data_IF_642936850617
#
_entry.id   IF_642936850617
#
_cell.length_a   1.000
_cell.length_b   1.000
_cell.length_c   1.000
_cell.angle_alpha   90.00
_cell.angle_beta   90.00
_cell.angle_gamma   90.00
#
_symmetry.space_group_name_H-M   'P 1'
#
loop_
_entity.id
_entity.type
_entity.pdbx_description
1 polymer ?
#
# COMPACT_ATOMS: atom_id res chain seq x y z
N UNK A 1 20.23 1.23 -13.67
CA UNK A 1 19.23 0.97 -12.79
C UNK A 1 18.00 0.53 -13.29
N UNK A 2 17.33 -0.23 -13.32
CA UNK A 2 16.11 -0.42 -13.83
C UNK A 2 15.23 -0.67 -12.58
N UNK A 3 13.81 -0.30 -12.48
CA UNK A 3 12.58 -0.53 -11.41
C UNK A 3 12.29 -2.05 -12.01
N UNK A 4 12.48 -2.78 -12.64
CA UNK A 4 12.23 -3.87 -13.14
C UNK A 4 13.28 -4.86 -14.21
N UNK A 5 13.93 -5.05 -13.45
CA UNK A 5 15.18 -6.58 -13.57
C UNK A 5 14.55 -7.58 -14.26
N UNK A 6 15.08 -8.12 -15.53
CA UNK A 6 15.11 -9.33 -15.88
C UNK A 6 16.23 -10.61 -15.42
N UNK A 7 15.26 -11.35 -14.37
CA UNK A 7 16.34 -12.33 -14.12
C UNK A 7 16.32 -13.40 -14.78
N UNK A 8 17.59 -14.46 -15.42
CA UNK A 8 17.16 -15.70 -15.26
C UNK A 8 17.52 -16.45 -14.14
N UNK A 9 16.14 -17.18 -14.23
CA UNK A 9 16.06 -18.46 -12.78
C UNK A 9 16.93 -19.53 -13.37
N UNK A 10 17.75 -20.36 -12.32
CA UNK A 10 18.09 -21.46 -12.27
C UNK A 10 17.10 -22.34 -12.79
N UNK A 11 17.93 -23.91 -12.77
CA UNK A 11 16.73 -24.53 -13.10
C UNK A 11 16.57 -25.15 -11.44
N UNK A 12 17.11 -24.74 -10.58
CA UNK A 12 16.84 -25.79 -9.31
C UNK A 12 15.57 -23.98 -8.82
N UNK A 13 15.74 -23.01 -9.44
CA UNK A 13 14.53 -22.24 -9.17
C UNK A 13 13.31 -22.69 -9.89
N UNK A 14 13.49 -22.66 -10.72
CA UNK A 14 12.15 -23.00 -11.67
C UNK A 14 11.43 -24.33 -11.22
N UNK A 15 11.96 -25.20 -10.50
CA UNK A 15 11.18 -26.86 -10.23
C UNK A 15 10.92 -26.21 -8.78
N UNK A 16 11.40 -25.44 -7.91
CA UNK A 16 10.78 -24.97 -6.65
C UNK A 16 9.86 -24.00 -6.91
N UNK A 17 9.60 -23.14 -7.54
CA UNK A 17 8.41 -22.31 -8.32
C UNK A 17 7.84 -23.03 -9.12
N UNK A 18 8.18 -24.30 -9.13
CA UNK A 18 6.61 -25.04 -10.44
C UNK A 18 6.02 -25.80 -9.11
N UNK A 19 6.57 -26.36 -8.40
CA UNK A 19 6.25 -26.72 -6.91
C UNK A 19 5.12 -26.07 -5.75
N UNK A 20 5.88 -24.62 -5.53
CA UNK A 20 5.07 -23.63 -5.08
C UNK A 20 4.14 -23.17 -5.62
N UNK A 21 3.82 -23.74 -7.19
CA UNK A 21 2.53 -22.87 -7.65
C UNK A 21 1.85 -24.29 -7.84
N UNK A 22 1.86 -25.29 -7.57
CA UNK A 22 0.62 -26.17 -7.03
C UNK A 22 -0.15 -26.29 -5.90
N UNK A 23 0.39 -25.18 -5.00
CA UNK A 23 -0.26 -25.03 -3.40
C UNK A 23 -0.97 -23.78 -4.31
N UNK A 24 -1.46 -22.80 -2.93
CA UNK A 24 -2.23 -21.53 -3.11
C UNK A 24 -1.14 -20.29 -3.40
N UNK A 25 -1.15 -19.57 -3.61
CA UNK A 25 0.20 -18.45 -3.69
C UNK A 25 -0.90 -16.76 -3.15
N UNK A 26 -0.09 -16.27 -1.90
CA UNK A 26 -0.47 -14.78 -2.11
C UNK A 26 -0.55 -13.97 -3.02
N UNK A 27 -1.71 -13.41 -2.97
CA UNK A 27 -2.07 -12.45 -4.00
C UNK A 27 -1.33 -10.74 -3.68
N UNK A 28 -1.37 -10.39 -2.46
CA UNK A 28 -0.78 -9.71 -2.01
C UNK A 28 0.05 -10.14 -1.01
N UNK A 29 1.33 -9.40 -0.84
CA UNK A 29 2.48 -9.40 -0.04
C UNK A 29 3.06 -8.27 0.26
N UNK A 30 2.95 -8.26 1.46
CA UNK A 30 3.47 -6.81 2.59
C UNK A 30 5.10 -7.06 2.77
N UNK A 31 5.70 -6.23 2.96
CA UNK A 31 7.30 -6.29 3.05
C UNK A 31 7.64 -4.80 4.18
N UNK A 32 7.68 -5.28 5.46
CA UNK A 32 9.36 -4.43 6.09
C UNK A 32 10.49 -4.56 5.20
N UNK A 33 11.32 -3.93 4.38
CA UNK A 33 12.90 -3.89 4.10
C UNK A 33 13.79 -3.05 4.83
N UNK A 34 13.87 -3.84 6.04
CA UNK A 34 15.00 -3.41 7.32
C UNK A 34 16.32 -4.49 7.53
N UNK A 35 16.69 -3.70 7.69
CA UNK A 35 18.37 -4.12 7.72
C UNK A 35 19.28 -3.43 6.99
N UNK A 36 18.90 -2.07 6.40
CA UNK A 36 19.85 -1.32 5.28
C UNK A 36 21.22 -1.01 5.93
N UNK A 37 21.19 -0.27 7.05
CA UNK A 37 21.83 0.28 7.82
C UNK A 37 22.95 -0.75 8.57
N UNK A 38 22.37 -1.64 8.73
CA UNK A 38 23.25 -2.86 9.62
C UNK A 38 23.99 -3.52 8.08
N UNK A 39 23.49 -4.10 6.96
CA UNK A 39 23.88 -4.21 5.48
C UNK A 39 25.33 -3.38 5.46
N UNK A 40 24.95 -1.93 5.35
CA UNK A 40 26.47 -1.18 5.55
C UNK A 40 27.33 -1.36 5.95
N UNK A 41 26.94 -1.18 7.00
CA UNK A 41 28.10 -1.30 8.28
C UNK A 41 28.84 -2.80 8.42
N UNK A 42 28.14 -4.13 8.04
CA UNK A 42 28.66 -5.12 7.40
C UNK A 42 29.40 -5.12 6.40
N UNK A 43 29.17 -4.51 4.97
CA UNK A 43 29.87 -4.63 4.47
C UNK A 43 30.61 -3.87 4.30
N UNK A 44 31.23 -2.31 5.38
CA UNK A 44 32.13 -1.42 5.34
C UNK A 44 31.80 -0.18 4.02
N UNK A 45 30.69 -0.47 3.93
CA UNK A 45 29.98 0.84 3.23
C UNK A 45 29.30 2.20 3.83
N UNK A 46 28.88 2.97 2.94
CA UNK A 46 28.11 4.19 3.81
C UNK A 46 26.92 3.43 3.88
N UNK A 47 25.92 4.30 4.75
CA UNK A 47 24.22 4.32 4.65
C UNK A 47 23.83 4.35 3.83
N UNK A 48 23.88 5.72 2.88
CA UNK A 48 23.30 5.38 1.77
C UNK A 48 23.38 4.26 0.84
N UNK A 49 24.32 3.67 0.46
CA UNK A 49 24.99 2.74 -0.36
C UNK A 49 24.25 1.41 0.29
N UNK A 50 23.80 1.10 1.39
CA UNK A 50 23.04 0.39 1.66
C UNK A 50 21.37 0.39 1.53
N UNK A 51 20.80 1.53 1.54
CA UNK A 51 19.73 2.23 0.97
C UNK A 51 19.85 1.75 -0.51
N UNK A 52 20.80 2.21 -1.31
CA UNK A 52 20.20 1.76 -2.62
C UNK A 52 20.43 0.27 -2.96
N UNK A 53 21.37 -0.32 -2.08
CA UNK A 53 20.93 -1.88 -2.87
C UNK A 53 20.08 -2.14 -1.86
N UNK A 54 19.20 -1.88 -1.26
CA UNK A 54 18.18 -2.25 -0.91
C UNK A 54 17.11 -1.87 -1.96
N UNK A 55 16.98 -0.91 -2.19
CA UNK A 55 16.19 -0.25 -3.68
C UNK A 55 16.51 -1.51 -4.53
N UNK A 56 17.54 -1.80 -4.57
CA UNK A 56 18.39 -3.29 -6.23
C UNK A 56 17.48 -4.44 -5.25
N UNK A 57 17.30 -4.78 -4.27
CA UNK A 57 16.82 -5.78 -4.36
C UNK A 57 15.44 -5.83 -3.94
N UNK A 58 14.37 -4.39 -3.96
CA UNK A 58 13.04 -4.54 -4.40
C UNK A 58 12.83 -4.60 -5.20
N UNK A 59 13.64 -4.37 -6.54
CA UNK A 59 13.61 -4.89 -8.12
C UNK A 59 14.03 -6.39 -8.33
N UNK A 60 14.30 -6.95 -7.68
CA UNK A 60 14.35 -7.80 -7.73
C UNK A 60 13.06 -9.42 -7.14
N UNK A 61 12.47 -8.79 -5.97
CA UNK A 61 11.40 -8.82 -5.33
C UNK A 61 10.46 -8.69 -6.21
N UNK A 62 10.48 -7.52 -7.18
CA UNK A 62 9.22 -7.14 -7.42
C UNK A 62 9.19 -8.17 -8.84
N UNK A 63 10.50 -8.83 -9.72
CA UNK A 63 10.68 -9.45 -10.63
C UNK A 63 10.26 -11.10 -10.05
N UNK A 64 10.57 -11.29 -8.77
CA UNK A 64 9.98 -12.80 -8.55
C UNK A 64 8.57 -12.90 -8.22
N UNK A 65 7.83 -11.61 -7.60
CA UNK A 65 6.87 -11.81 -7.65
C UNK A 65 6.05 -11.80 -8.77
N UNK A 66 6.36 -11.64 -10.07
CA UNK A 66 5.71 -11.30 -11.20
C UNK A 66 6.14 -12.79 -11.43
N UNK A 67 7.40 -13.66 -11.71
CA UNK A 67 7.10 -15.56 -11.88
C UNK A 67 6.29 -16.06 -11.25
N UNK A 68 6.18 -15.73 -9.61
CA UNK A 68 5.74 -16.67 -9.04
C UNK A 68 4.21 -16.24 -9.07
N UNK A 69 3.28 -15.12 -9.48
CA UNK A 69 2.06 -14.88 -10.08
C UNK A 69 1.43 -14.05 -8.86
N UNK A 70 2.55 -13.69 -7.73
CA UNK A 70 1.77 -12.70 -6.77
C UNK A 70 1.38 -11.16 -7.66
N UNK A 71 0.08 -10.82 -7.25
CA UNK A 71 -0.78 -9.44 -8.54
C UNK A 71 -0.23 -8.21 -7.59
N UNK A 72 -0.01 -8.62 -5.97
CA UNK A 72 0.21 -7.09 -5.50
C UNK A 72 1.19 -6.96 -4.61
N UNK A 73 2.39 -6.26 -4.04
CA UNK A 73 3.29 -5.96 -3.05
C UNK A 73 3.34 -4.51 -2.80
N UNK A 74 3.33 -4.35 -1.45
CA UNK A 74 3.23 -3.35 -0.31
C UNK A 74 4.48 -3.17 0.08
N UNK A 75 5.20 -2.51 0.33
CA UNK A 75 6.43 -2.09 0.81
C UNK A 75 6.82 -1.00 1.79
N UNK A 76 7.31 -1.58 2.85
CA UNK A 76 7.54 -0.01 3.89
C UNK A 76 8.55 0.58 3.24
N UNK A 77 8.67 1.59 2.80
CA UNK A 77 9.85 2.62 1.67
C UNK A 77 10.38 3.59 3.27
N UNK A 78 9.24 4.20 3.53
CA UNK A 78 10.13 5.23 4.69
C UNK A 78 9.12 5.89 5.36
N UNK A 79 9.05 5.43 6.90
CA UNK A 79 8.03 5.58 8.17
C UNK A 79 7.76 7.14 8.31
N UNK A 80 6.90 7.55 9.04
CA UNK A 80 6.70 9.20 9.17
C UNK A 80 8.10 9.21 10.64
N UNK A 81 7.96 8.20 11.28
CA UNK A 81 9.35 8.18 12.69
C UNK A 81 10.48 8.36 12.14
N UNK A 82 10.99 7.70 10.57
CA UNK A 82 12.35 8.04 10.21
C UNK A 82 13.13 9.58 10.03
N UNK A 83 11.43 10.45 9.96
CA UNK A 83 11.97 11.74 9.89
C UNK A 83 12.98 12.15 11.16
N UNK A 84 12.55 11.31 12.18
CA UNK A 84 13.41 11.76 13.36
C UNK A 84 14.88 11.36 13.14
N UNK A 85 15.39 10.83 12.01
CA UNK A 85 17.06 10.67 11.93
C UNK A 85 17.46 11.45 11.44
N UNK A 86 19.19 11.51 11.13
CA UNK A 86 19.73 12.47 11.02
C UNK A 86 19.68 13.15 9.94
N UNK A 87 19.60 14.60 9.83
CA UNK A 87 19.37 15.21 8.36
C UNK A 87 19.66 15.00 7.45
N UNK A 88 20.94 14.91 7.41
CA UNK A 88 21.92 14.26 6.47
C UNK A 88 21.44 13.06 5.79
N UNK A 89 21.09 12.09 6.99
CA UNK A 89 20.37 10.21 6.22
C UNK A 89 18.75 10.88 5.81
N UNK A 90 18.51 11.67 6.30
CA UNK A 90 16.88 12.17 5.54
C UNK A 90 17.04 12.58 4.07
N UNK A 91 17.76 13.70 4.04
CA UNK A 91 18.07 14.47 2.95
C UNK A 91 18.48 13.38 1.78
N UNK A 92 19.29 12.63 2.06
CA UNK A 92 19.73 11.51 1.40
C UNK A 92 18.98 10.21 0.85
N UNK A 93 18.05 9.91 1.42
CA UNK A 93 16.61 9.08 1.40
C UNK A 93 16.04 9.79 0.30
N UNK A 94 15.55 11.11 0.28
CA UNK A 94 14.57 12.03 -0.42
C UNK A 94 15.67 12.39 -1.52
N UNK A 95 16.76 12.81 -1.61
CA UNK A 95 17.33 12.59 -3.09
C UNK A 95 17.37 11.22 -3.86
N UNK A 96 17.98 9.92 -2.67
CA UNK A 96 17.33 8.42 -3.71
C UNK A 96 15.96 7.89 -3.98
N UNK A 97 14.76 8.89 -3.08
CA UNK A 97 13.83 8.44 -3.87
C UNK A 97 13.20 9.51 -5.12
N UNK A 98 14.09 10.97 -4.94
CA UNK A 98 13.68 11.66 -6.31
C UNK A 98 14.50 11.18 -7.52
N UNK A 99 15.03 10.42 -7.19
CA UNK A 99 16.12 10.20 -8.35
C UNK A 99 15.62 8.48 -8.73
N UNK A 100 15.06 7.44 -7.99
CA UNK A 100 14.54 6.82 -8.45
C UNK A 100 13.13 6.68 -9.15
N UNK A 101 12.03 7.72 -8.81
CA UNK A 101 11.22 8.35 -9.62
C UNK A 101 11.36 9.25 -10.58
N UNK A 102 12.12 9.85 -10.93
CA UNK A 102 12.66 10.55 -11.96
C UNK A 102 13.57 9.52 -13.04
N UNK A 103 13.94 8.26 -12.55
CA UNK A 103 14.19 7.40 -13.71
C UNK A 103 12.71 6.67 -14.54
N UNK A 104 11.59 6.81 -13.73
CA UNK A 104 10.61 6.20 -14.25
C UNK A 104 10.49 7.63 -15.34
N UNK A 105 10.85 8.15 -16.32
CA UNK A 105 10.52 9.29 -17.01
C UNK A 105 11.39 9.04 -18.15
N UNK A 106 12.41 8.06 -18.17
CA UNK A 106 13.15 7.64 -19.43
C UNK A 106 12.03 6.27 -19.91
N UNK A 107 11.90 6.54 -21.59
CA UNK A 107 11.22 5.97 -22.36
C UNK A 107 11.07 4.84 -21.68
N UNK A 108 12.52 3.61 -21.92
CA UNK A 108 12.71 2.65 -21.55
C UNK A 108 11.80 2.14 -20.34
N UNK A 109 12.08 2.62 -19.11
CA UNK A 109 11.38 2.51 -17.70
C UNK A 109 9.95 2.59 -18.17
N UNK A 110 9.34 3.69 -18.72
CA UNK A 110 7.72 3.71 -19.05
C UNK A 110 7.10 1.89 -20.01
N UNK A 111 7.94 1.70 -20.87
CA UNK A 111 7.96 1.04 -22.20
C UNK A 111 7.90 -0.45 -20.91
N UNK A 112 9.22 -0.87 -20.64
CA UNK A 112 8.97 -1.61 -19.14
C UNK A 112 7.69 -2.18 -18.63
N UNK A 113 7.36 -0.61 -17.44
CA UNK A 113 5.77 -0.84 -17.13
C UNK A 113 4.93 -0.95 -17.52
N UNK A 114 4.39 -0.77 -18.93
CA UNK A 114 3.36 -1.29 -19.60
C UNK A 114 3.62 -2.22 -20.44
N UNK A 115 4.59 -2.72 -20.39
CA UNK A 115 4.84 -4.17 -20.78
C UNK A 115 4.46 -5.25 -19.75
N UNK A 116 4.77 -5.33 -18.81
CA UNK A 116 4.80 -6.18 -17.89
C UNK A 116 3.45 -5.46 -16.22
N UNK A 117 2.95 -4.96 -17.05
CA UNK A 117 1.65 -3.76 -16.45
C UNK A 117 1.54 -3.52 -14.70
N UNK A 118 2.80 -3.13 -14.61
CA UNK A 118 2.80 -2.54 -12.94
C UNK A 118 2.29 -1.24 -13.18
N UNK A 119 1.28 -1.08 -12.10
CA UNK A 119 0.85 -0.21 -12.01
C UNK A 119 1.46 0.47 -9.92
N UNK A 120 1.99 1.39 -9.66
CA UNK A 120 2.96 2.24 -9.38
C UNK A 120 1.69 2.99 -8.59
N UNK A 121 1.41 2.47 -7.04
CA UNK A 121 0.91 3.86 -6.26
C UNK A 121 2.01 3.75 -4.82
N UNK A 122 1.30 4.79 -4.18
CA UNK A 122 2.25 5.69 -2.77
C UNK A 122 1.11 5.93 -2.07
N UNK A 123 1.73 4.93 -0.78
CA UNK A 123 0.47 5.77 1.07
C UNK A 123 1.16 6.45 1.35
N UNK A 124 0.48 6.69 2.35
CA UNK A 124 1.24 7.78 3.23
C UNK A 124 0.77 8.91 3.26
N UNK A 125 1.30 10.31 4.17
CA UNK A 125 0.97 11.89 4.15
C UNK A 125 1.94 12.33 3.09
N UNK A 126 1.46 12.39 2.07
CA UNK A 126 3.07 13.04 0.61
C UNK A 126 2.95 14.31 0.99
N UNK A 127 2.19 14.93 1.99
CA UNK A 127 2.33 16.59 1.87
C UNK A 127 3.29 17.00 3.30
N UNK A 128 4.34 15.64 4.10
CA UNK A 128 5.37 15.38 4.60
C UNK A 128 6.85 15.37 3.91
N UNK A 129 6.62 15.34 2.93
CA UNK A 129 7.49 14.97 1.65
C UNK A 129 8.26 16.15 0.54
N UNK A 130 9.23 16.45 0.75
CA UNK A 130 9.66 17.50 -0.34
C UNK A 130 8.91 17.18 -1.75
N UNK A 131 8.70 18.69 -1.89
CA UNK A 131 7.72 18.99 -3.16
C UNK A 131 8.29 18.71 -4.48
N UNK A 132 10.05 18.37 -4.70
CA UNK A 132 10.40 17.51 -5.89
C UNK A 132 10.10 15.99 -5.70
N UNK A 133 9.92 15.47 -4.53
CA UNK A 133 9.60 14.00 -4.18
C UNK A 133 8.18 13.53 -4.90
N UNK A 134 7.56 14.80 -3.76
CA UNK A 134 5.87 14.35 -4.14
C UNK A 134 5.94 14.61 -6.34
N UNK A 135 6.58 15.67 -6.89
CA UNK A 135 5.94 15.92 -8.28
C UNK A 135 6.26 14.37 -8.96
N UNK A 136 7.77 13.98 -8.20
CA UNK A 136 7.74 12.64 -8.63
C UNK A 136 7.27 11.76 -8.41
N UNK A 137 6.99 11.31 -7.50
CA UNK A 137 6.06 10.11 -7.28
C UNK A 137 3.98 10.25 -8.23
N UNK A 138 3.70 11.69 -7.72
CA UNK A 138 2.61 12.03 -8.97
C UNK A 138 2.55 11.45 -10.14
N UNK A 139 3.94 12.07 -10.85
CA UNK A 139 3.99 11.74 -12.13
C UNK A 139 4.08 9.67 -12.56
N UNK A 140 4.87 9.01 -11.34
CA UNK A 140 4.92 7.74 -11.71
C UNK A 140 3.27 7.10 -11.15
N UNK A 141 2.65 7.81 -10.07
CA UNK A 141 1.05 7.09 -10.03
C UNK A 141 0.06 7.19 -11.03
N UNK A 142 0.27 8.70 -11.76
CA UNK A 142 -0.64 9.24 -12.83
C UNK A 142 -0.02 8.20 -14.27
N UNK A 143 1.28 7.92 -14.35
CA UNK A 143 1.61 7.41 -15.54
C UNK A 143 1.06 5.46 -15.58
N UNK A 144 1.33 5.38 -14.89
CA UNK A 144 1.01 3.73 -14.24
C UNK A 144 -0.31 3.30 -13.98
N UNK A 145 -1.09 4.62 -13.49
CA UNK A 145 -2.48 4.37 -13.29
C UNK A 145 -3.63 3.28 -13.58
N UNK A 146 -3.79 3.23 -14.81
CA UNK A 146 -4.14 2.28 -16.18
C UNK A 146 -3.61 0.66 -16.62
N UNK A 147 -2.74 0.83 -16.04
CA UNK A 147 -1.75 -0.59 -15.72
C UNK A 147 -2.23 -1.45 -14.29
N UNK A 148 -2.96 -2.65 -14.81
CA UNK A 148 -3.95 -4.15 -14.10
C UNK A 148 -2.87 -5.33 -13.33
N UNK A 149 -1.98 -5.37 -14.30
CA UNK A 149 -0.99 -7.01 -14.35
C UNK A 149 -0.73 -6.74 -13.26
N UNK A 150 -0.26 -6.12 -12.07
CA UNK A 150 0.81 -6.14 -10.91
C UNK A 150 0.65 -4.81 -10.26
N UNK A 151 1.12 -4.80 -9.25
CA UNK A 151 0.50 -3.63 -8.31
C UNK A 151 1.83 -3.49 -7.58
N UNK A 152 2.11 -2.24 -7.26
CA UNK A 152 3.67 -1.88 -6.07
C UNK A 152 3.18 -0.76 -5.92
N UNK A 153 2.67 -1.01 -4.47
CA UNK A 153 2.86 0.17 -3.38
C UNK A 153 3.58 0.89 -2.46
N UNK A 154 4.53 1.46 -2.55
CA UNK A 154 5.12 2.36 -1.50
C UNK A 154 4.50 3.04 -0.50
N UNK A 155 4.67 2.62 0.68
CA UNK A 155 4.27 3.14 2.13
C UNK A 155 5.55 4.40 2.49
N UNK A 156 5.74 5.61 1.84
CA UNK A 156 6.14 6.56 2.31
C UNK A 156 5.56 7.86 2.78
N UNK A 157 6.43 7.94 3.89
CA UNK A 157 5.81 8.97 5.03
C UNK A 157 4.93 8.49 5.68
N UNK A 158 4.33 7.39 5.57
CA UNK A 158 3.22 6.21 6.24
C UNK A 158 3.93 6.31 7.77
N UNK A 159 2.65 6.38 8.62
CA UNK A 159 2.25 5.08 10.47
C UNK A 159 1.29 4.80 9.50
N UNK A 160 0.79 3.47 10.12
CA UNK A 160 -0.82 2.60 10.27
C UNK A 160 -1.91 3.86 10.82
N UNK A 161 -1.47 4.06 11.89
CA UNK A 161 -2.16 5.01 12.91
C UNK A 161 -2.05 6.87 12.11
N UNK A 162 -1.78 7.12 11.84
CA UNK A 162 -2.07 8.26 10.83
C UNK A 162 -2.82 7.97 9.93
N UNK A 163 -2.57 7.01 9.15
CA UNK A 163 -3.57 6.48 7.70
C UNK A 163 -4.91 6.24 8.70
N UNK A 164 -5.02 5.40 9.95
CA UNK A 164 -6.49 5.51 10.52
C UNK A 164 -6.89 6.73 10.85
N UNK A 165 -6.00 7.79 11.25
CA UNK A 165 -6.63 9.13 11.95
C UNK A 165 -7.02 10.23 10.66
N UNK A 166 -6.11 9.77 9.64
CA UNK A 166 -6.68 10.73 8.11
C UNK A 166 -8.28 10.05 7.72
N UNK A 167 -8.50 8.64 7.79
CA UNK A 167 -9.51 7.99 7.40
C UNK A 167 -10.60 8.33 8.13
N UNK A 168 -10.00 8.43 9.45
CA UNK A 168 -11.77 9.04 10.56
C UNK A 168 -11.82 10.47 10.10
N UNK A 169 -10.65 10.94 9.82
CA UNK A 169 -11.23 12.84 9.54
C UNK A 169 -11.82 12.77 8.07
N UNK A 170 -11.53 12.13 7.02
CA UNK A 170 -12.39 12.27 6.12
C UNK A 170 -13.56 11.48 6.04
N UNK A 171 -14.46 10.95 6.93
CA UNK A 171 -15.53 10.35 7.13
C UNK A 171 -16.00 11.80 7.90
N UNK A 172 -15.20 12.42 9.13
CA UNK A 172 -15.67 13.50 9.69
C UNK A 172 -16.31 14.54 8.49
N UNK A 173 -15.25 15.17 7.90
CA UNK A 173 -15.44 15.86 7.21
C UNK A 173 -16.91 15.48 6.27
N UNK A 174 -16.90 14.35 5.38
CA UNK A 174 -18.22 13.79 4.72
C UNK A 174 -19.45 13.67 5.49
N UNK A 175 -19.49 13.60 7.24
CA UNK A 175 -20.61 13.87 7.93
C UNK A 175 -20.85 15.40 7.98
N UNK A 176 -19.82 16.11 8.54
CA UNK A 176 -19.78 17.99 8.35
C UNK A 176 -20.66 18.65 7.44
N UNK A 177 -20.07 18.23 6.27
CA UNK A 177 -20.69 17.97 4.81
C UNK A 177 -21.86 17.83 4.33
N UNK A 178 -22.29 16.62 4.93
CA UNK A 178 -23.73 15.81 5.02
C UNK A 178 -23.57 14.90 4.12
N UNK A 179 -22.42 14.65 2.90
CA UNK A 179 -22.22 13.81 2.11
C UNK A 179 -22.70 12.12 2.53
N UNK A 180 -22.43 11.75 4.15
CA UNK A 180 -22.83 10.73 4.65
C UNK A 180 -23.51 11.04 6.23
N UNK A 181 -24.17 9.91 6.91
CA UNK A 181 -25.15 10.21 8.16
C UNK A 181 -24.08 9.78 9.26
N UNK A 182 -23.67 10.40 10.14
CA UNK A 182 -23.21 9.49 11.78
C UNK A 182 -23.34 7.96 11.56
N UNK A 183 -24.78 7.62 11.62
CA UNK A 183 -25.14 6.16 11.14
C UNK A 183 -24.51 5.39 10.24
N UNK A 184 -23.80 5.85 9.13
CA UNK A 184 -23.19 5.38 7.92
C UNK A 184 -21.87 4.96 7.97
N UNK A 185 -21.18 5.17 9.64
CA UNK A 185 -20.00 5.17 9.83
C UNK A 185 -19.86 3.79 10.30
N UNK A 186 -18.93 2.64 9.97
CA UNK A 186 -18.83 1.31 10.20
C UNK A 186 -16.96 1.03 9.53
N UNK A 187 -17.04 -0.09 10.28
CA UNK A 187 -15.92 -0.69 9.65
C UNK A 187 -15.51 -0.64 7.91
N UNK A 188 -16.21 -0.97 7.36
CA UNK A 188 -16.50 -1.24 5.99
C UNK A 188 -16.00 0.36 5.28
N UNK A 189 -16.75 1.13 5.56
CA UNK A 189 -16.82 2.46 5.34
C UNK A 189 -15.25 3.04 5.54
N UNK A 190 -14.49 2.82 7.01
CA UNK A 190 -13.13 3.05 7.46
C UNK A 190 -11.66 2.30 6.45
N UNK A 191 -12.63 1.02 6.02
CA UNK A 191 -11.43 0.61 5.04
C UNK A 191 -11.52 1.22 3.85
N UNK A 192 -12.38 1.95 3.43
CA UNK A 192 -12.71 2.38 1.93
C UNK A 192 -12.41 4.24 2.15
N UNK A 193 -11.50 4.36 3.06
CA UNK A 193 -11.33 5.82 3.78
C UNK A 193 -9.56 5.45 3.81
N UNK A 194 -8.94 4.55 4.08
CA UNK A 194 -7.62 4.05 4.08
C UNK A 194 -6.80 4.58 2.97
N UNK A 195 -5.57 5.07 3.41
CA UNK A 195 -4.54 4.93 1.67
C UNK A 195 -4.25 3.72 1.03
N UNK A 196 -5.05 2.81 1.58
CA UNK A 196 -4.89 1.61 0.71
C UNK A 196 -6.34 1.06 0.39
N UNK A 197 -7.62 2.03 0.48
CA UNK A 197 -8.71 1.99 -0.36
C UNK A 197 -8.59 1.41 -2.02
N UNK A 198 -9.32 -0.12 -1.84
CA UNK A 198 -9.36 -0.92 -3.31
C UNK A 198 -7.67 -1.59 -3.65
N UNK A 199 -7.30 -1.49 -2.49
CA UNK A 199 -6.21 -2.50 -2.68
C UNK A 199 -6.75 -3.87 -1.61
N UNK A 200 -6.40 -5.02 -2.24
CA UNK A 200 -7.01 -6.15 -1.14
C UNK A 200 -5.63 -6.23 0.08
N UNK A 201 -5.85 -6.62 1.27
CA UNK A 201 -5.54 -6.58 2.38
C UNK A 201 -4.10 -8.10 2.56
N UNK A 202 -3.08 -7.83 2.81
CA UNK A 202 -2.01 -8.38 2.44
C UNK A 202 -2.27 -9.74 3.09
N UNK A 203 -1.91 -10.89 2.37
CA UNK A 203 -2.29 -12.16 2.60
C UNK A 203 -1.04 -12.87 3.70
N UNK A 204 0.33 -12.44 3.48
CA UNK A 204 1.69 -12.46 3.87
C UNK A 204 2.20 -11.20 4.22
N UNK A 205 2.57 -11.30 5.30
CA UNK A 205 3.42 -10.22 5.89
C UNK A 205 4.97 -10.61 5.89
N UNK A 206 6.02 -10.15 5.65
CA UNK A 206 7.56 -10.38 5.30
C UNK A 206 7.83 -9.20 6.13
N UNK A 207 8.61 -9.81 7.13
CA UNK A 207 9.81 -8.44 8.03
C UNK A 207 11.53 -9.65 8.03
N UNK A 208 12.17 -8.22 7.57
CA UNK A 208 13.67 -8.98 7.51
C UNK A 208 14.16 -8.31 8.68
N UNK A 209 15.44 -8.53 8.98
CA UNK A 209 16.08 -8.50 9.59
C UNK A 209 16.18 -8.79 11.20
N UNK A 210 15.46 -9.94 11.42
CA UNK A 210 15.44 -10.70 12.47
C UNK A 210 14.48 -9.94 13.44
N UNK A 211 13.69 -8.54 13.75
CA UNK A 211 12.68 -7.67 14.28
C UNK A 211 11.38 -8.61 14.30
N UNK A 212 11.06 -8.79 15.39
CA UNK A 212 9.50 -9.11 15.64
C UNK A 212 8.58 -8.24 16.20
N UNK A 213 8.26 -7.55 15.35
CA UNK A 213 7.65 -6.38 15.92
C UNK A 213 6.91 -5.84 13.97
N UNK A 214 5.63 -4.90 14.19
CA UNK A 214 5.31 -4.41 13.27
C UNK A 214 5.21 -3.14 12.77
N UNK A 215 6.06 -2.49 13.80
CA UNK A 215 6.55 -0.69 13.56
C UNK A 215 5.42 0.13 13.04
N UNK A 216 4.15 -0.30 13.14
CA UNK A 216 3.28 0.72 12.59
C UNK A 216 2.98 0.72 11.22
N UNK A 217 2.98 -0.70 10.74
CA UNK A 217 3.07 -0.70 9.77
C UNK A 217 1.54 -1.64 9.09
N UNK A 218 0.64 -0.87 8.43
CA UNK A 218 -0.28 -1.78 8.01
C UNK A 218 -1.16 -2.81 9.05
N UNK A 219 -1.22 -2.20 10.23
CA UNK A 219 -1.97 -2.25 11.06
C UNK A 219 -3.43 -2.97 11.18
N UNK A 220 -4.22 -2.10 10.38
CA UNK A 220 -5.40 -2.51 10.33
C UNK A 220 -5.54 -3.66 9.14
N UNK A 221 -4.83 -3.70 7.82
CA UNK A 221 -4.81 -4.47 7.20
C UNK A 221 -4.21 -5.88 7.40
N UNK A 222 -3.80 -5.66 8.34
CA UNK A 222 -2.87 -7.31 8.87
C UNK A 222 -3.39 -7.89 9.95
N UNK A 223 -4.39 -7.64 10.09
CA UNK A 223 -5.62 -8.46 11.37
C UNK A 223 -5.48 -9.83 10.86
N UNK A 224 -5.81 -10.33 9.30
CA UNK A 224 -5.53 -12.07 9.21
C UNK A 224 -4.09 -12.23 8.25
N UNK A 225 -3.13 -11.85 8.29
CA UNK A 225 -2.11 -11.94 7.52
C UNK A 225 -1.52 -13.09 7.88
N UNK A 226 -0.68 -13.55 6.86
CA UNK A 226 0.26 -14.91 7.67
C UNK A 226 1.76 -14.03 8.20
N UNK A 227 2.26 -14.12 9.31
CA UNK A 227 3.16 -13.27 9.69
C UNK A 227 4.53 -13.62 9.48
N UNK A 228 5.29 -13.62 8.58
CA UNK A 228 7.03 -14.05 8.24
C UNK A 228 7.96 -13.42 8.73
N UNK A 229 8.72 -13.82 9.89
CA UNK A 229 9.91 -12.69 10.15
C UNK A 229 11.04 -13.74 10.18
N UNK A 230 12.32 -12.67 9.34
CA UNK A 230 13.41 -13.70 9.12
C UNK A 230 14.60 -12.65 9.44
N UNK A 231 15.22 -13.55 10.22
CA UNK A 231 16.88 -13.08 10.48
C UNK A 231 17.62 -11.98 9.67
N UNK A 232 17.96 -12.34 7.95
CA UNK A 232 17.99 -11.87 7.06
C UNK A 232 17.99 -10.52 6.38
N UNK A 233 18.86 -9.82 6.73
CA UNK A 233 18.83 -8.20 6.33
C UNK A 233 18.07 -8.48 5.09
N UNK A 234 17.62 -6.97 4.85
CA UNK A 234 16.54 -6.72 3.14
C UNK A 234 17.87 -7.37 2.02
N UNK A 235 19.20 -6.48 2.08
CA UNK A 235 19.87 -6.34 1.03
C UNK A 235 20.52 -7.55 0.38
N UNK A 236 20.55 -8.63 1.03
CA UNK A 236 20.68 -10.04 1.29
C UNK A 236 19.55 -11.53 1.17
N UNK A 237 18.63 -10.31 1.32
CA UNK A 237 16.83 -11.17 0.86
C UNK A 237 17.19 -11.96 -0.43
N UNK A 238 16.67 -13.42 -0.69
CA UNK A 238 16.76 -14.17 -1.79
C UNK A 238 15.27 -14.81 -2.60
N UNK A 239 15.63 -15.38 -3.40
CA UNK A 239 14.40 -15.79 -3.59
C UNK A 239 14.02 -17.00 -3.26
N UNK A 240 15.00 -17.81 -2.49
CA UNK A 240 14.81 -18.89 -1.28
C UNK A 240 14.33 -18.29 -0.36
N UNK A 241 14.31 -16.88 0.16
CA UNK A 241 13.78 -16.47 1.61
C UNK A 241 12.26 -16.36 1.26
N UNK A 242 11.91 -15.59 -0.19
CA UNK A 242 10.83 -15.55 -0.65
C UNK A 242 9.87 -16.86 -0.77
N UNK A 243 10.73 -17.93 -1.28
CA UNK A 243 9.75 -19.04 -1.32
C UNK A 243 9.29 -19.64 0.33
N UNK A 244 10.40 -19.87 0.92
CA UNK A 244 10.67 -20.22 2.49
C UNK A 244 9.31 -19.50 3.11
N UNK A 245 9.09 -17.99 2.99
CA UNK A 245 7.78 -17.55 3.62
C UNK A 245 6.18 -17.82 2.58
N UNK A 246 6.66 -18.00 1.00
CA UNK A 246 5.35 -18.79 0.85
C UNK A 246 4.84 -19.94 1.25
N UNK A 247 5.68 -21.14 1.44
CA UNK A 247 5.78 -22.28 2.17
C UNK A 247 4.81 -22.06 3.15
N UNK A 248 6.05 -21.13 4.11
CA UNK A 248 4.99 -21.07 5.64
C UNK A 248 3.66 -20.25 5.58
N UNK A 249 3.38 -19.53 4.56
CA UNK A 249 2.23 -19.05 3.98
C UNK A 249 1.22 -20.44 3.49
N UNK A 250 1.11 -21.12 2.85
CA UNK A 250 1.01 -22.27 2.65
C UNK A 250 0.28 -23.52 3.34
N UNK A 251 1.38 -23.89 4.40
CA UNK A 251 0.81 -24.06 5.78
C UNK A 251 -0.23 -23.99 6.74
N UNK A 252 -0.39 -22.40 6.38
CA UNK A 252 -1.47 -21.56 7.48
C UNK A 252 -2.82 -21.12 6.38
N UNK A 253 -2.65 -21.70 5.28
CA UNK A 253 -3.42 -20.82 4.62
C UNK A 253 -5.15 -20.94 5.20
N UNK A 254 -5.25 -22.45 4.95
CA UNK A 254 -6.70 -23.01 5.30
C UNK A 254 -7.00 -22.20 6.63
N UNK A 255 -6.53 -21.93 7.82
CA UNK A 255 -6.71 -21.28 8.70
C UNK A 255 -7.12 -19.99 8.69
N UNK A 256 -5.78 -19.49 8.13
CA UNK A 256 -6.76 -18.15 7.94
C UNK A 256 -7.41 -17.66 7.43
N UNK A 257 -7.37 -18.28 6.21
CA UNK A 257 -8.78 -18.09 5.26
C UNK A 257 -10.15 -18.48 5.68
N UNK A 258 -10.20 -19.26 6.91
CA UNK A 258 -11.77 -19.38 7.17
C UNK A 258 -11.61 -18.26 8.53
N UNK A 259 -11.05 -17.89 8.87
CA UNK A 259 -10.74 -16.94 10.30
C UNK A 259 -11.54 -15.68 9.72
N UNK A 260 -10.41 -15.60 8.86
CA UNK A 260 -10.66 -13.82 7.62
C UNK A 260 -12.40 -14.01 6.98
N UNK A 261 -12.72 -15.31 6.62
CA UNK A 261 -14.15 -14.97 6.13
C UNK A 261 -15.43 -15.09 7.10
N UNK A 262 -15.09 -15.78 7.89
CA UNK A 262 -15.74 -15.60 9.27
C UNK A 262 -15.78 -14.70 9.76
N UNK A 263 -14.77 -13.00 10.06
CA UNK A 263 -14.62 -12.01 10.50
C UNK A 263 -15.56 -10.85 9.41
N UNK A 264 -15.48 -11.62 7.99
CA UNK A 264 -15.98 -10.79 7.00
C UNK A 264 -17.73 -10.86 7.20
N UNK A 265 -17.83 -11.96 7.26
CA UNK A 265 -19.47 -12.17 7.20
C UNK A 265 -20.00 -11.60 8.71
N UNK A 266 -19.18 -11.62 9.85
CA UNK A 266 -19.68 -10.54 11.25
C UNK A 266 -19.88 -9.07 10.89
N UNK A 267 -18.53 -8.33 9.83
CA UNK A 267 -18.64 -7.43 9.65
C UNK A 267 -19.94 -6.80 9.24
N UNK A 268 -20.50 -7.78 7.81
CA UNK A 268 -21.75 -7.39 6.86
C UNK A 268 -23.31 -7.75 7.79
N UNK A 269 -22.86 -8.75 8.62
CA UNK A 269 -23.89 -8.85 9.79
C UNK A 269 -24.30 -7.53 10.31
N UNK A 270 -23.17 -6.92 11.12
CA UNK A 270 -23.33 -5.70 11.92
C UNK A 270 -24.05 -4.67 11.08
N UNK A 271 -23.81 -4.29 10.18
CA UNK A 271 -24.09 -3.59 9.46
C UNK A 271 -25.49 -3.68 8.76
N UNK A 272 -25.66 -4.69 8.58
CA UNK A 272 -27.19 -5.27 8.58
C UNK A 272 -27.83 -4.91 9.92
N UNK A 273 -27.76 -5.55 11.26
CA UNK A 273 -27.98 -4.95 12.13
C UNK A 273 -28.37 -3.05 12.72
N UNK A 274 -27.50 -2.91 12.02
CA UNK A 274 -26.94 -1.10 12.27
C UNK A 274 -28.16 -0.64 11.47
N UNK A 275 -28.70 -0.64 10.54
CA UNK A 275 -29.76 -0.84 9.28
C UNK A 275 -31.05 -0.79 9.73
N UNK A 276 -30.93 -1.83 10.65
CA UNK A 276 -32.88 -2.54 11.61
C UNK A 276 -32.56 -1.29 12.61
N UNK A 277 -31.73 -1.14 13.29
CA UNK A 277 -31.47 -0.13 14.62
C UNK A 277 -31.83 1.56 13.94
N UNK A 278 -31.54 1.82 13.17
CA UNK A 278 -32.10 3.16 11.98
C UNK A 278 -33.30 2.63 11.47
N UNK A 279 -33.66 1.78 11.11
CA UNK A 279 -35.11 1.99 10.57
C UNK A 279 -35.68 2.22 12.00
N UNK A 280 -35.91 1.43 13.13
CA UNK A 280 -36.67 1.48 14.30
C UNK A 280 -36.70 2.96 15.02
N UNK A 281 -35.60 3.67 15.14
CA UNK A 281 -35.47 5.31 15.05
C UNK A 281 -35.94 5.43 14.26
N UNK A 282 -36.56 5.91 12.87
CA UNK A 282 -37.22 6.32 11.63
C UNK A 282 -38.52 5.89 11.85
N UNK A 283 -39.06 5.20 12.05
CA UNK A 283 -40.46 4.43 11.71
C UNK A 283 -41.02 3.91 13.08
N UNK A 284 -40.52 3.75 13.93
CA UNK A 284 -40.86 2.79 15.56
C UNK A 284 -40.86 1.42 15.88
N UNK A 285 -41.06 0.66 16.17
CA UNK A 285 -41.36 -0.91 16.52
C UNK A 285 -41.28 -1.36 15.39
N UNK A 286 -42.32 -1.45 15.22
CA UNK A 286 -43.25 -1.97 13.54
C UNK A 286 -42.16 -1.96 12.05
N UNK A 287 -41.03 -2.22 11.88
CA UNK A 287 -40.49 -1.80 10.35
C UNK A 287 -40.55 -3.08 9.70
N UNK A 288 -40.98 -2.43 8.25
CA UNK A 288 -40.90 -3.66 7.81
C UNK A 288 -39.68 -3.73 6.72
N UNK A 289 -39.47 -5.38 5.70
CA UNK A 289 -37.95 -5.79 5.17
C UNK A 289 -38.77 -4.31 4.21
N UNK A 290 -39.28 -4.16 3.64
CA UNK A 290 -39.08 -3.32 2.33
C UNK A 290 -38.63 -1.54 2.39
N UNK A 291 -38.71 -1.18 4.41
CA UNK A 291 -38.62 0.17 5.09
C UNK A 291 -36.82 -0.24 4.97
N UNK A 292 -36.26 -1.55 5.81
CA UNK A 292 -34.94 -2.01 5.80
C UNK A 292 -34.41 -1.65 4.47
N UNK A 293 -34.51 -2.53 3.72
CA UNK A 293 -33.78 -2.59 2.07
C UNK A 293 -33.56 -0.90 1.87
N UNK A 294 -34.90 -0.46 1.82
CA UNK A 294 -34.90 1.09 1.23
C UNK A 294 -34.15 1.40 1.94
N UNK A 295 -34.20 1.99 3.46
CA UNK A 295 -32.64 2.19 3.97
C UNK A 295 -31.43 2.08 3.59
N UNK A 296 -31.54 0.78 3.81
CA UNK A 296 -30.16 0.23 2.94
C UNK A 296 -29.19 0.88 1.85
N UNK A 297 -30.33 0.68 0.54
CA UNK A 297 -29.79 1.13 -0.71
C UNK A 297 -29.69 2.70 -0.41
N UNK A 298 -30.13 3.29 0.65
CA UNK A 298 -30.08 4.86 0.68
C UNK A 298 -28.81 4.95 0.90
N UNK A 299 -28.44 4.58 2.45
CA UNK A 299 -27.15 3.96 3.14
C UNK A 299 -25.99 4.03 2.06
N UNK A 300 -26.25 2.81 0.95
CA UNK A 300 -25.18 2.78 0.10
C UNK A 300 -24.90 3.48 -0.94
N UNK A 301 -26.12 3.93 -1.52
CA UNK A 301 -25.64 5.39 -2.13
C UNK A 301 -25.53 6.70 -1.87
N UNK A 302 -25.78 6.94 -0.42
CA UNK A 302 -24.58 8.24 0.29
C UNK A 302 -23.01 7.76 -0.12
N UNK A 303 -23.27 6.31 0.71
CA UNK A 303 -21.53 6.08 0.62
C UNK A 303 -20.80 5.92 -0.51
N UNK A 304 -21.77 5.78 -1.67
CA UNK A 304 -20.99 5.42 -2.96
C UNK A 304 -20.31 6.95 -3.52
N UNK A 305 -21.57 7.84 -3.29
CA UNK A 305 -21.20 9.43 -3.78
C UNK A 305 -20.12 9.94 -3.01
N UNK A 306 -19.81 9.67 -1.66
CA UNK A 306 -19.06 10.09 -0.45
C UNK A 306 -17.65 9.14 -1.05
N UNK A 307 -17.66 8.44 -1.56
CA UNK A 307 -16.34 7.58 -1.57
C UNK A 307 -16.29 8.05 -3.35
N UNK A 308 -16.87 7.79 -3.70
CA UNK A 308 -16.40 8.53 -5.58
C UNK A 308 -15.96 10.37 -5.25
N UNK A 309 -16.39 10.82 -4.53
CA UNK A 309 -15.72 12.32 -4.41
C UNK A 309 -14.39 12.33 -3.44
N UNK A 310 -14.46 11.42 -2.58
CA UNK A 310 -13.18 11.45 -1.92
C UNK A 310 -11.94 10.66 -3.28
N UNK A 311 -12.69 9.52 -4.05
CA UNK A 311 -11.62 9.33 -4.75
C UNK A 311 -10.77 10.78 -5.45
N UNK A 312 -11.74 11.28 -6.08
CA UNK A 312 -11.99 12.79 -7.46
C UNK A 312 -10.84 13.42 -6.64
N UNK A 313 -10.92 13.97 -5.05
CA UNK A 313 -10.05 14.50 -4.16
C UNK A 313 -8.79 14.25 -4.62
N UNK A 314 -8.67 13.05 -4.15
CA UNK A 314 -7.70 12.17 -4.03
C UNK A 314 -6.28 12.09 -5.62
N UNK A 315 -7.51 11.87 -6.69
CA UNK A 315 -6.81 11.91 -7.89
C UNK A 315 -6.15 14.15 -8.19
N UNK A 316 -7.33 14.49 -8.00
CA UNK A 316 -6.86 15.99 -8.20
C UNK A 316 -5.96 16.76 -7.62
N UNK A 317 -5.88 16.13 -6.56
CA UNK A 317 -4.31 16.35 -5.44
C UNK A 317 -3.24 15.81 -6.14
N UNK A 318 -3.34 14.87 -6.70
CA UNK A 318 -1.96 14.57 -7.29
C UNK A 318 -2.05 15.27 -8.78
N UNK A 319 -2.89 15.24 -9.27
CA UNK A 319 -2.81 16.65 -10.70
C UNK A 319 -2.23 17.71 -10.39
N UNK A 320 -2.54 18.70 -9.09
CA UNK A 320 -2.07 19.37 -8.86
C UNK A 320 -0.20 19.50 -8.35
N UNK A 321 -0.29 18.48 -7.92
CA UNK A 321 1.25 18.37 -7.13
C UNK A 321 2.29 18.03 -8.57
N UNK A 322 2.26 17.61 -9.49
CA UNK A 322 2.51 17.16 -11.23
C UNK A 322 2.71 18.90 -11.28
N UNK A 323 2.06 19.93 -11.43
CA UNK A 323 1.91 20.88 -11.73
C UNK A 323 2.53 22.08 -11.40
N UNK A 324 2.59 22.22 -9.76
CA UNK A 324 2.54 23.21 -8.56
C UNK A 324 4.22 23.02 -8.61
N UNK A 325 5.15 22.87 -9.82
CA UNK A 325 6.38 23.17 -9.73
C UNK A 325 6.80 24.49 -10.58
N UNK A 326 5.79 24.68 -11.57
CA UNK A 326 5.97 25.27 -12.76
C UNK A 326 5.37 26.50 -12.09
N UNK A 327 4.20 27.07 -11.09
CA UNK A 327 3.57 27.75 -10.65
C UNK A 327 4.61 28.51 -9.83
N UNK A 328 5.23 27.99 -8.55
CA UNK A 328 5.94 28.72 -7.89
C UNK A 328 7.77 29.19 -9.00
N UNK A 329 8.00 28.62 -9.63
CA UNK A 329 8.49 29.22 -10.64
C UNK A 329 8.63 30.28 -11.20
N UNK A 330 7.43 30.33 -12.14
CA UNK A 330 6.51 31.33 -12.99
C UNK A 330 6.31 33.02 -11.60
N UNK A 331 5.81 32.61 -10.35
CA UNK A 331 5.44 33.46 -9.62
C UNK A 331 6.93 34.18 -9.29
N UNK A 332 8.52 33.53 -8.74
CA UNK A 332 9.35 33.59 -8.59
C UNK A 332 9.94 34.61 -9.63
N UNK A 333 9.37 34.47 -10.77
CA UNK A 333 10.42 35.56 -12.09
C UNK A 333 9.07 36.71 -12.18
N UNK A 334 7.96 36.42 -11.68
CA UNK A 334 6.80 37.79 -12.07
C UNK A 334 7.75 39.11 -10.69
N UNK A 335 7.86 37.87 -9.52
CA UNK A 335 8.11 39.15 -8.29
C UNK A 335 9.28 39.77 -8.19
N UNK A 336 10.52 39.53 -9.34
CA UNK A 336 11.42 40.28 -9.23
C UNK A 336 11.47 41.35 -10.46
#
# INVERSE_FOLDING_TARGET
MTWLVEQKRTWAEWVALRVLQVGPIPKHVAIIMDGNRRYARKEHKETLDGHTQGFHKLTEVLSWGLDIGIKEVTVYAFSIENFKRSKQEVDGLMKLAAQKFAMLWNTYEQEKMKEYGVCIRVIGNLDLLPAHVRMGISKAMLATKNNKRCYLNLAMAYTSREEITNAITEMSCGVEEKQILQTDVSELLLDSCLYTAGMQDPELYVRTSGEVRLSDFLLWQSGFSCMFFTKVLWPEFTIWHMFGAIFYFQRHFHTLSKAKCESEAQRQLAVEESDIECCHVLYGEKVTQEQIASYAAARKRRIEIFLHDLKDRRWEYLKINMHCVVFNVYLKQICK
#
